data_IF_692526063234
#
_entry.id   IF_692526063234
#
_cell.length_a   1.000
_cell.length_b   1.000
_cell.length_c   1.000
_cell.angle_alpha   90.00
_cell.angle_beta   90.00
_cell.angle_gamma   90.00
#
_symmetry.space_group_name_H-M   'P 1'
#
loop_
_entity.id
_entity.type
_entity.pdbx_description
1 polymer ?
#
# COMPACT_ATOMS: atom_id res chain seq x y z
N UNK A 1 15.04 0.67 18.51
CA UNK A 1 14.10 -0.39 17.47
C UNK A 1 15.10 -0.74 16.37
N UNK A 2 14.76 -2.32 16.36
CA UNK A 2 15.15 -2.95 15.38
C UNK A 2 14.87 -2.68 14.06
N UNK A 3 15.25 -2.37 12.89
CA UNK A 3 14.20 -2.49 11.26
C UNK A 3 13.95 -4.31 10.80
N UNK A 4 13.09 -3.88 9.84
CA UNK A 4 13.09 -5.15 8.68
C UNK A 4 13.05 -5.04 7.71
N UNK A 5 14.48 -4.17 6.92
CA UNK A 5 14.55 -3.66 5.51
C UNK A 5 14.16 -4.91 4.74
N UNK A 6 14.34 -6.48 5.14
CA UNK A 6 14.15 -7.55 3.95
C UNK A 6 12.49 -7.06 3.07
N UNK A 7 11.39 -7.38 4.72
CA UNK A 7 9.90 -7.18 5.17
C UNK A 7 9.60 -6.11 3.94
N UNK A 8 10.18 -4.84 4.49
CA UNK A 8 9.61 -3.40 4.12
C UNK A 8 10.17 -3.54 2.37
N UNK A 9 11.14 -3.65 2.15
CA UNK A 9 11.85 -4.25 0.42
C UNK A 9 10.68 -4.92 -0.44
N UNK A 10 10.23 -6.19 -0.01
CA UNK A 10 9.17 -6.81 0.16
C UNK A 10 7.68 -6.54 -0.59
N UNK A 11 7.27 -5.89 0.49
CA UNK A 11 6.22 -5.31 0.35
C UNK A 11 5.91 -4.28 -0.20
N UNK A 12 7.14 -3.38 -0.39
CA UNK A 12 7.43 -2.53 -1.52
C UNK A 12 7.19 -2.80 -2.64
N UNK A 13 7.93 -3.72 -2.91
CA UNK A 13 8.00 -4.45 -4.62
C UNK A 13 6.51 -4.88 -4.73
N UNK A 14 5.84 -5.84 -3.55
CA UNK A 14 4.45 -6.13 -4.58
C UNK A 14 3.52 -4.75 -4.54
N UNK A 15 3.56 -3.95 -3.26
CA UNK A 15 2.58 -2.78 -3.79
C UNK A 15 3.36 -1.92 -5.04
N UNK A 16 4.35 -1.80 -5.13
CA UNK A 16 4.41 -1.13 -6.40
C UNK A 16 4.54 -1.75 -7.62
N UNK A 17 4.82 -3.40 -7.57
CA UNK A 17 3.82 -4.25 -8.87
C UNK A 17 2.24 -4.14 -9.11
N UNK A 18 1.76 -3.88 -8.23
CA UNK A 18 0.34 -3.63 -8.17
C UNK A 18 -0.40 -1.97 -8.16
N UNK A 19 0.92 -1.13 -7.92
CA UNK A 19 0.46 0.06 -8.35
C UNK A 19 -0.57 1.18 -7.27
N UNK A 20 -0.05 0.59 -5.95
CA UNK A 20 -0.42 0.74 -4.97
C UNK A 20 -0.31 1.60 -3.93
N UNK A 21 -0.84 2.92 -4.07
CA UNK A 21 -0.34 4.35 -2.86
C UNK A 21 -0.50 4.08 -2.02
N UNK A 22 0.56 3.34 -1.03
CA UNK A 22 0.21 2.92 0.34
C UNK A 22 0.46 4.58 1.21
N UNK A 23 0.30 5.65 0.57
CA UNK A 23 0.62 6.94 1.50
C UNK A 23 -1.01 7.02 1.89
N UNK A 24 -1.84 6.92 1.18
CA UNK A 24 -2.67 7.38 1.73
C UNK A 24 -3.77 5.88 2.97
N UNK A 25 -4.67 6.97 3.88
CA UNK A 25 -4.94 6.02 4.98
C UNK A 25 -6.51 5.42 4.39
N UNK A 26 -6.00 4.04 5.08
CA UNK A 26 -6.94 3.32 5.19
C UNK A 26 -7.14 2.31 3.47
N UNK A 27 -5.74 2.62 3.03
CA UNK A 27 -5.08 1.80 1.60
C UNK A 27 -4.88 0.31 1.84
N UNK A 28 -5.31 -0.47 1.45
CA UNK A 28 -4.90 -1.97 0.91
C UNK A 28 -4.47 -2.37 -0.29
N UNK A 29 -4.16 -3.91 -0.10
CA UNK A 29 -3.40 -4.77 -0.88
C UNK A 29 -3.60 -6.60 -0.61
N UNK A 30 -4.20 -6.73 -1.42
CA UNK A 30 -4.82 -8.06 -1.23
C UNK A 30 -4.35 -8.99 -2.03
N UNK A 31 -3.86 -10.16 -2.10
CA UNK A 31 -2.86 -11.01 -3.00
C UNK A 31 -3.29 -12.18 -2.98
N UNK A 32 -4.09 -13.05 -3.38
CA UNK A 32 -4.46 -14.51 -3.50
C UNK A 32 -3.02 -15.64 -4.55
N UNK A 33 -3.15 -16.74 -3.74
CA UNK A 33 -1.95 -17.33 -4.08
C UNK A 33 -2.59 -19.00 -4.37
N UNK A 34 -2.38 -19.76 -5.27
CA UNK A 34 -2.84 -21.02 -4.86
C UNK A 34 -1.84 -21.80 -3.89
N UNK A 35 -2.67 -22.73 -3.36
CA UNK A 35 -1.99 -23.15 -2.06
C UNK A 35 -1.29 -22.50 -0.43
N UNK A 36 -1.85 -21.37 -0.65
CA UNK A 36 -1.11 -20.11 0.19
C UNK A 36 -2.21 -19.80 0.76
N UNK A 37 -2.07 -19.05 1.98
CA UNK A 37 -3.32 -18.24 2.78
C UNK A 37 -2.86 -17.33 2.50
N UNK A 38 -4.14 -16.19 1.89
CA UNK A 38 -4.16 -14.42 1.21
C UNK A 38 -3.02 -14.01 1.76
N UNK A 39 -2.45 -13.36 1.08
CA UNK A 39 -1.49 -11.95 1.71
C UNK A 39 -2.05 -10.34 1.73
N UNK A 40 -2.28 -9.94 2.89
CA UNK A 40 -2.80 -8.62 3.00
C UNK A 40 -1.59 -7.58 3.16
N UNK A 41 -1.81 -6.73 2.84
CA UNK A 41 -1.02 -5.26 3.40
C UNK A 41 -2.00 -4.06 3.55
N UNK A 42 -2.07 -3.37 4.69
CA UNK A 42 -3.01 -2.53 4.74
C UNK A 42 -2.27 -1.11 5.36
N UNK A 43 -2.39 0.00 4.96
CA UNK A 43 -2.63 1.21 6.12
C UNK A 43 -3.56 1.51 7.22
N UNK A 44 -2.86 1.43 8.32
CA UNK A 44 -3.57 1.86 9.56
C UNK A 44 -4.05 3.87 9.52
N UNK A 45 -3.00 3.83 9.26
CA UNK A 45 -2.56 5.59 9.16
C UNK A 45 -1.15 5.93 9.27
N UNK A 46 -0.75 7.75 8.65
CA UNK A 46 0.40 8.12 8.19
C UNK A 46 1.79 7.04 8.78
N UNK A 47 1.98 6.50 9.77
CA UNK A 47 2.97 6.35 10.90
C UNK A 47 2.60 4.68 10.84
N UNK A 48 1.73 3.91 10.48
CA UNK A 48 1.35 2.46 10.89
C UNK A 48 0.97 1.86 9.52
N UNK A 49 1.10 0.41 8.97
CA UNK A 49 0.88 -0.51 8.47
C UNK A 49 1.02 -1.90 8.71
N UNK A 50 -0.05 -2.87 8.64
CA UNK A 50 -0.22 -4.54 8.65
C UNK A 50 0.00 -4.98 7.61
N UNK A 51 0.75 -6.24 7.60
CA UNK A 51 1.42 -7.10 6.89
C UNK A 51 0.65 -8.24 7.72
N UNK A 52 -0.26 -9.34 7.03
CA UNK A 52 -0.91 -10.35 7.33
C UNK A 52 -1.12 -11.57 6.45
N UNK A 53 -1.11 -12.44 6.93
CA UNK A 53 -1.80 -13.94 6.31
C UNK A 53 -3.18 -14.22 6.52
N UNK A 54 -3.87 -14.40 5.85
CA UNK A 54 -5.51 -14.48 6.71
C UNK A 54 -5.78 -16.18 5.79
N UNK A 55 -6.09 -16.74 6.76
CA UNK A 55 -6.98 -18.31 6.66
C UNK A 55 -8.67 -18.16 6.85
N UNK A 56 -9.18 -18.92 5.94
CA UNK A 56 -10.64 -19.16 6.35
C UNK A 56 -10.73 -20.34 7.44
N UNK A 57 -11.76 -19.84 8.62
CA UNK A 57 -12.12 -20.91 9.93
C UNK A 57 -13.98 -20.58 9.75
N UNK A 58 -14.19 -21.94 10.05
CA UNK A 58 -15.74 -21.38 10.08
C UNK A 58 -16.33 -20.43 9.23
N UNK A 59 -16.08 -20.05 8.11
CA UNK A 59 -16.68 -18.95 7.18
C UNK A 59 -15.92 -17.80 6.68
N UNK A 60 -14.89 -17.14 8.23
CA UNK A 60 -14.42 -16.04 8.78
C UNK A 60 -12.86 -16.51 8.36
N UNK A 61 -12.39 -15.07 8.12
CA UNK A 61 -11.47 -14.95 8.10
C UNK A 61 -10.25 -14.66 8.76
N UNK A 62 -9.54 -14.90 9.18
CA UNK A 62 -8.44 -15.30 10.46
C UNK A 62 -7.14 -14.72 10.17
N UNK A 63 -6.87 -14.02 11.11
CA UNK A 63 -5.57 -13.42 10.89
C UNK A 63 -4.27 -14.29 11.52
N UNK A 64 -3.19 -14.97 10.77
CA UNK A 64 -1.58 -15.44 11.12
C UNK A 64 -0.54 -16.00 10.44
N UNK A 65 0.20 -15.43 10.56
CA UNK A 65 0.23 -14.42 11.47
C UNK A 65 -0.37 -12.67 11.02
N UNK A 66 -0.69 -11.80 11.90
CA UNK A 66 -0.06 -10.59 11.21
C UNK A 66 0.70 -9.33 12.77
N UNK A 67 1.56 -8.78 11.81
CA UNK A 67 2.20 -8.00 12.08
C UNK A 67 2.10 -6.15 11.65
N UNK A 68 1.82 -5.99 12.71
CA UNK A 68 2.06 -4.06 13.07
C UNK A 68 3.16 -3.50 12.62
N UNK A 69 3.78 -2.39 12.16
CA UNK A 69 4.98 -1.94 11.43
C UNK A 69 4.65 -0.62 12.14
N UNK A 70 5.38 0.00 12.65
CA UNK A 70 5.49 1.92 12.50
C UNK A 70 6.55 2.24 11.63
N UNK A 71 6.03 2.98 11.15
CA UNK A 71 7.09 3.66 9.80
C UNK A 71 7.31 4.99 10.15
N UNK A 72 8.74 5.02 10.32
CA UNK A 72 9.20 6.39 11.17
C UNK A 72 9.48 7.18 9.93
N UNK A 73 9.28 8.74 10.72
CA UNK A 73 9.73 9.73 9.52
C UNK A 73 10.82 9.66 8.45
N UNK A 74 11.71 8.71 8.87
CA UNK A 74 12.54 8.48 7.72
C UNK A 74 12.25 7.36 6.60
N UNK A 75 10.94 7.04 6.81
CA UNK A 75 10.33 6.09 5.69
C UNK A 75 10.82 4.10 6.54
N UNK A 76 11.69 4.41 7.09
CA UNK A 76 11.98 2.97 7.99
C UNK A 76 10.91 2.43 8.90
N UNK A 77 11.10 1.11 8.55
CA UNK A 77 10.16 -0.04 9.27
C UNK A 77 10.60 -0.70 10.72
N UNK A 78 9.67 -0.46 11.41
CA UNK A 78 9.94 -1.51 12.56
C UNK A 78 8.60 -1.88 13.11
N UNK A 79 8.78 -3.72 13.94
CA UNK A 79 7.31 -4.25 13.49
C UNK A 79 7.39 -3.62 15.21
N UNK A 80 6.36 -3.71 15.73
CA UNK A 80 5.68 -3.27 16.90
C UNK A 80 4.78 -4.32 17.87
N UNK A 81 4.00 -4.65 16.72
CA UNK A 81 3.34 -6.09 17.66
C UNK A 81 2.50 -6.80 16.69
N UNK A 82 2.10 -7.99 17.16
CA UNK A 82 1.80 -9.73 16.41
C UNK A 82 0.61 -10.03 17.20
N UNK A 83 -0.34 -10.60 16.06
CA UNK A 83 -1.46 -11.31 16.07
C UNK A 83 -1.42 -12.61 15.66
N UNK A 84 -2.08 -13.88 16.27
CA UNK A 84 -1.70 -15.06 15.79
C UNK A 84 -3.06 -15.57 16.26
N UNK A 85 -3.84 -16.52 15.38
CA UNK A 85 -5.14 -16.95 15.75
C UNK A 85 -5.06 -18.47 17.04
N UNK A 86 -4.10 -18.88 17.38
CA UNK A 86 -4.06 -19.60 18.51
C UNK A 86 -2.91 -19.32 19.19
N UNK A 87 -2.35 -17.95 18.88
CA UNK A 87 -1.95 -17.36 20.23
C UNK A 87 -2.22 -15.82 20.80
N UNK A 88 -1.56 -15.43 21.58
CA UNK A 88 -1.67 -13.92 22.05
C UNK A 88 -1.46 -13.08 21.75
N UNK A 89 -2.34 -12.17 21.09
CA UNK A 89 -2.13 -10.94 20.80
C UNK A 89 -0.82 -10.34 21.48
N UNK A 90 0.48 -9.86 21.02
CA UNK A 90 1.61 -8.71 21.80
C UNK A 90 1.87 -7.43 21.13
N UNK A 91 2.07 -6.51 21.93
CA UNK A 91 2.24 -5.62 21.63
C UNK A 91 3.75 -5.11 22.23
N UNK A 92 4.50 -4.99 21.88
CA UNK A 92 6.17 -4.21 22.79
C UNK A 92 6.28 -3.31 22.20
N UNK A 93 5.26 -1.96 22.15
CA UNK A 93 5.47 -0.85 21.97
C UNK A 93 4.55 -0.50 22.40
N UNK A 94 4.52 0.66 23.62
CA UNK A 94 3.22 2.26 23.39
C UNK A 94 2.89 3.12 22.54
N UNK A 95 2.66 3.78 21.99
CA UNK A 95 2.53 4.38 21.26
C UNK A 95 2.39 6.03 21.98
N UNK A 96 2.66 7.19 21.60
CA UNK A 96 2.23 8.61 21.97
C UNK A 96 0.88 8.43 21.95
N UNK A 97 0.57 9.42 22.57
CA UNK A 97 -1.53 9.80 23.00
C UNK A 97 -1.75 9.74 21.90
N UNK A 98 -0.92 10.82 21.03
CA UNK A 98 -1.71 10.76 19.51
C UNK A 98 -1.54 10.16 18.30
N UNK A 99 -0.73 8.67 18.95
CA UNK A 99 -0.36 8.11 17.82
C UNK A 99 0.69 7.93 16.71
N UNK A 100 1.43 9.08 16.83
CA UNK A 100 2.47 9.84 15.89
C UNK A 100 3.92 9.20 16.18
N UNK A 101 4.19 8.80 17.12
CA UNK A 101 5.20 8.48 18.08
C UNK A 101 5.57 7.48 18.97
N UNK A 102 6.43 6.90 19.56
CA UNK A 102 6.61 5.77 20.22
C UNK A 102 6.92 6.72 22.00
N UNK A 103 6.01 6.25 22.84
CA UNK A 103 6.68 6.72 23.89
C UNK A 103 7.63 5.46 24.99
N UNK A 104 7.46 4.14 24.65
CA UNK A 104 8.35 3.17 25.23
C UNK A 104 8.13 2.44 24.62
N UNK A 105 9.36 1.17 24.40
CA UNK A 105 9.61 0.24 23.88
C UNK A 105 9.83 -1.30 24.85
N UNK A 106 9.70 -2.82 24.51
CA UNK A 106 10.30 -3.49 24.90
C UNK A 106 11.67 -3.59 23.93
N UNK A 107 12.58 -3.37 24.92
CA UNK A 107 13.93 -3.73 23.26
C UNK A 107 14.24 -5.36 23.17
N UNK A 108 13.89 -6.01 23.56
CA UNK A 108 14.32 -7.18 23.48
C UNK A 108 13.07 -8.10 22.91
N UNK A 109 11.55 -7.91 22.94
CA UNK A 109 10.86 -8.85 22.44
C UNK A 109 10.51 -7.86 21.26
N UNK A 110 10.60 -6.17 20.65
CA UNK A 110 11.04 -5.44 19.53
C UNK A 110 11.68 -5.93 18.93
N UNK A 111 13.14 -7.07 19.13
CA UNK A 111 13.95 -7.50 18.58
C UNK A 111 14.02 -8.67 17.79
N UNK A 112 13.25 -9.05 18.62
CA UNK A 112 12.66 -10.77 18.02
C UNK A 112 11.44 -10.70 16.92
N UNK A 113 10.69 -9.84 17.31
CA UNK A 113 9.95 -9.83 16.54
C UNK A 113 9.76 -8.87 15.20
N UNK A 114 11.54 -8.38 15.16
CA UNK A 114 12.03 -7.71 14.06
C UNK A 114 12.63 -8.78 13.02
N UNK A 115 13.32 -9.79 14.04
CA UNK A 115 13.73 -10.96 13.60
C UNK A 115 12.99 -12.32 13.01
N UNK A 116 11.44 -12.20 13.59
CA UNK A 116 10.33 -12.99 12.82
C UNK A 116 9.98 -12.25 11.49
N UNK A 117 10.20 -11.24 11.51
CA UNK A 117 9.24 -10.59 9.94
C UNK A 117 10.69 -10.99 9.41
N UNK A 118 11.89 -10.83 9.58
CA UNK A 118 13.37 -10.69 8.79
C UNK A 118 12.89 -12.01 8.09
N UNK A 119 12.87 -13.68 8.78
CA UNK A 119 12.43 -15.03 8.38
C UNK A 119 11.29 -14.68 7.20
N UNK A 120 10.08 -14.32 7.79
CA UNK A 120 8.51 -14.49 6.86
C UNK A 120 8.67 -13.73 5.50
N UNK A 121 9.50 -12.53 5.29
CA UNK A 121 10.13 -11.81 4.47
C UNK A 121 10.71 -13.07 3.49
N UNK A 122 11.61 -14.10 3.94
CA UNK A 122 12.09 -14.44 3.05
C UNK A 122 11.49 -15.77 3.01
N UNK A 123 10.09 -16.43 3.52
CA UNK A 123 9.37 -17.30 3.38
C UNK A 123 8.71 -16.58 1.95
N UNK A 124 8.03 -15.03 2.07
CA UNK A 124 7.62 -14.67 1.04
C UNK A 124 7.77 -14.36 0.18
N UNK A 125 9.46 -14.06 -0.23
CA UNK A 125 10.05 -14.34 -0.86
C UNK A 125 10.16 -15.39 -1.84
N UNK A 126 10.70 -16.62 -0.96
CA UNK A 126 11.00 -17.89 -1.72
C UNK A 126 9.74 -18.85 -1.97
N UNK A 127 8.27 -18.38 -1.40
CA UNK A 127 7.26 -18.87 -1.96
C UNK A 127 6.82 -18.41 -3.53
N UNK A 128 7.32 -17.12 -3.75
CA UNK A 128 7.10 -16.77 -5.15
C UNK A 128 6.06 -15.60 -5.30
N UNK A 129 5.61 -15.10 -4.32
CA UNK A 129 4.84 -14.00 -4.21
C UNK A 129 4.35 -12.92 -5.04
N UNK A 130 5.72 -12.45 -5.48
CA UNK A 130 6.26 -11.36 -6.73
C UNK A 130 5.96 -11.92 -7.86
N UNK A 131 5.87 -12.87 -7.79
CA UNK A 131 6.07 -13.51 -9.54
C UNK A 131 4.72 -14.05 -9.65
N UNK A 132 3.52 -15.22 -8.60
CA UNK A 132 2.69 -15.62 -8.91
C UNK A 132 1.46 -15.43 -8.26
N UNK A 133 1.79 -14.05 -7.23
CA UNK A 133 0.26 -13.67 -6.54
C UNK A 133 -0.51 -12.55 -7.51
N UNK A 134 -2.02 -13.02 -7.53
CA UNK A 134 -2.50 -12.30 -8.20
C UNK A 134 -3.25 -11.20 -7.07
N UNK A 135 -3.79 -9.94 -7.34
CA UNK A 135 -4.20 -8.78 -6.85
C UNK A 135 -6.30 -9.35 -6.74
N UNK A 136 -6.42 -9.58 -6.08
CA UNK A 136 -8.22 -9.27 -6.23
C UNK A 136 -8.41 -8.62 -5.49
N UNK A 137 -8.23 -7.49 -4.91
CA UNK A 137 -8.64 -6.28 -4.32
C UNK A 137 -7.49 -5.38 -3.99
N UNK A 138 -7.98 -4.19 -4.35
CA UNK A 138 -7.03 -3.45 -3.41
C UNK A 138 -8.02 -1.72 -3.12
N UNK A 139 -7.51 -0.79 -2.39
CA UNK A 139 -7.75 0.45 -2.32
C UNK A 139 -6.61 1.63 -2.54
N UNK A 140 -7.02 2.62 -2.85
CA UNK A 140 -5.48 3.70 -2.97
C UNK A 140 -4.88 3.08 -4.47
N UNK A 141 -5.53 2.84 -5.92
CA UNK A 141 -4.57 2.74 -7.08
C UNK A 141 -4.50 4.27 -7.56
N UNK A 142 -3.38 4.00 -8.06
CA UNK A 142 -2.56 5.23 -8.40
C UNK A 142 -3.85 5.15 -10.22
N UNK A 143 -4.14 6.41 -10.40
CA UNK A 143 -4.41 6.45 -11.96
C UNK A 143 -3.57 6.38 -12.48
N UNK A 144 -3.82 5.26 -13.57
CA UNK A 144 -2.69 5.19 -14.71
C UNK A 144 -2.54 6.28 -15.53
N UNK A 145 -0.95 6.67 -15.82
CA UNK A 145 -0.70 7.62 -16.62
C UNK A 145 -1.54 7.69 -17.66
N UNK A 146 -2.57 8.94 -17.66
CA UNK A 146 -3.61 9.00 -19.01
C UNK A 146 -2.69 9.18 -19.82
N UNK A 147 -2.85 7.80 -21.32
CA UNK A 147 -2.11 8.03 -22.55
C UNK A 147 -3.28 9.37 -22.88
N UNK A 148 -2.72 10.62 -22.82
CA UNK A 148 -3.42 11.35 -23.89
C UNK A 148 -2.67 10.75 -25.21
N UNK A 149 -3.36 10.73 -26.12
CA UNK A 149 -3.04 10.70 -27.62
C UNK A 149 -2.18 12.10 -27.90
N UNK A 150 -0.63 11.54 -27.96
CA UNK A 150 0.21 12.30 -28.79
C UNK A 150 -0.63 13.50 -29.63
N UNK A 151 -0.86 14.86 -29.36
CA UNK A 151 -1.32 16.23 -29.99
C UNK A 151 -1.12 15.66 -31.14
N UNK A 152 -1.79 15.63 -32.13
CA UNK A 152 -1.31 15.04 -33.95
C UNK A 152 -1.39 16.86 -34.51
N UNK A 153 -0.20 17.29 -34.22
CA UNK A 153 0.59 18.27 -34.40
C UNK A 153 0.65 19.10 -35.63
N UNK A 154 -0.36 19.17 -36.49
CA UNK A 154 -0.54 20.10 -37.64
C UNK A 154 -1.31 20.79 -36.60
N UNK A 155 -0.41 22.03 -36.28
CA UNK A 155 -0.49 23.20 -36.22
C UNK A 155 -1.44 23.99 -37.53
N UNK A 156 -2.63 24.49 -37.20
CA UNK A 156 -3.44 25.27 -38.19
C UNK A 156 -2.37 26.39 -38.69
N UNK A 157 -2.16 26.55 -39.88
CA UNK A 157 -1.38 27.94 -40.54
C UNK A 157 -2.03 29.19 -39.79
N UNK A 158 -1.35 30.39 -40.41
CA UNK A 158 -2.54 31.46 -39.68
C UNK A 158 -3.73 31.71 -40.62
N UNK A 159 -3.76 31.37 -41.76
CA UNK A 159 -5.47 31.78 -42.19
C UNK A 159 -6.34 30.63 -41.56
N UNK A 160 -5.86 29.61 -41.18
CA UNK A 160 -7.16 28.62 -40.73
C UNK A 160 -6.75 29.31 -39.18
N UNK A 161 -6.11 30.19 -38.44
CA UNK A 161 -6.37 30.65 -37.10
C UNK A 161 -7.09 31.96 -37.32
N UNK A 162 -7.14 32.75 -38.17
CA UNK A 162 -8.10 33.68 -38.80
C UNK A 162 -9.28 33.58 -38.93
N UNK A 163 -9.35 32.30 -39.79
CA UNK A 163 -10.80 31.64 -39.77
C UNK A 163 -11.71 31.16 -38.86
N UNK A 164 -10.82 30.85 -37.78
CA UNK A 164 -11.71 30.67 -36.62
C UNK A 164 -12.00 31.53 -35.71
N UNK A 165 -10.96 32.48 -35.75
CA UNK A 165 -11.41 33.78 -34.83
C UNK A 165 -12.42 34.04 -35.59
N UNK A 166 -12.74 34.55 -36.46
CA UNK A 166 -14.15 35.02 -37.20
C UNK A 166 -15.14 33.96 -37.30
N UNK A 167 -15.32 32.86 -36.65
CA UNK A 167 -16.72 32.14 -36.73
C UNK A 167 -17.04 32.12 -35.71
N UNK A 168 -16.71 32.52 -34.35
CA UNK A 168 -16.99 32.40 -32.98
C UNK A 168 -17.70 34.21 -32.45
N UNK A 169 -18.25 34.79 -33.81
CA UNK A 169 -18.46 36.02 -33.67
C UNK A 169 -20.05 36.36 -33.44
N UNK A 170 -20.62 35.41 -34.05
CA UNK A 170 -22.19 35.94 -33.59
C UNK A 170 -23.18 34.83 -32.72
N UNK A 171 -22.99 35.47 -31.63
CA UNK A 171 -23.38 34.97 -30.71
C UNK A 171 -24.49 36.30 -30.05
N UNK A 172 -25.43 36.23 -30.91
CA UNK A 172 -26.68 37.05 -30.85
C UNK A 172 -27.55 36.35 -29.51
N UNK A 173 -27.16 37.00 -28.38
CA UNK A 173 -28.22 37.08 -27.51
C UNK A 173 -29.49 37.24 -27.69
N UNK A 174 -30.65 36.42 -27.36
CA UNK A 174 -31.94 37.15 -27.36
C UNK A 174 -32.09 36.87 -25.95
N UNK A 175 -32.22 37.80 -24.97
CA UNK A 175 -32.87 37.70 -23.62
C UNK A 175 -34.45 38.02 -23.68
N UNK A 176 -34.50 36.76 -23.28
CA UNK A 176 -36.06 35.96 -23.10
C UNK A 176 -36.04 35.92 -21.89
#
# INVERSE_FOLDING_TARGET
MKSCPKMQAIVRALVEKHRIDMTRPESYLRLDMPNFDRLIVETIDAHRLVVAHYFEMNGDLVPDPSITFFVTGTGVWAPIGVEQAIGSRRSYVRMTDDATGIASYDADGQADLAEFAEIWAQNIEAQGWLEHATCTRSSGQSPAPTLWPEPTTEQPDMDTLMEWAILDGDCEATDG
#
